data_IF_287503628431
#
_entry.id   IF_287503628431
#
_cell.length_a   1.000
_cell.length_b   1.000
_cell.length_c   1.000
_cell.angle_alpha   90.00
_cell.angle_beta   90.00
_cell.angle_gamma   90.00
#
_symmetry.space_group_name_H-M   'P 1'
#
loop_
_entity.id
_entity.type
_entity.pdbx_description
1 polymer ?
#
# COMPACT_ATOMS: atom_id res chain seq x y z
N UNK A 1 -32.40 -18.82 -6.99
CA UNK A 1 -30.85 -19.21 -6.74
C UNK A 1 -30.35 -17.73 -5.93
N UNK A 2 -29.64 -18.07 -5.32
CA UNK A 2 -28.16 -17.02 -5.01
C UNK A 2 -27.94 -16.93 -5.14
N UNK A 3 -27.96 -15.28 -5.44
CA UNK A 3 -27.31 -14.44 -6.48
C UNK A 3 -25.69 -14.90 -6.47
N UNK A 4 -24.41 -15.01 -7.14
CA UNK A 4 -23.30 -15.05 -6.84
C UNK A 4 -22.72 -13.82 -6.08
N UNK A 5 -21.87 -14.58 -4.85
CA UNK A 5 -21.34 -13.34 -4.03
C UNK A 5 -20.10 -12.81 -5.04
N UNK A 6 -20.54 -11.11 -5.15
CA UNK A 6 -19.70 -10.28 -6.03
C UNK A 6 -19.05 -9.70 -5.00
N UNK A 7 -18.02 -8.90 -5.51
CA UNK A 7 -16.79 -7.96 -4.96
C UNK A 7 -16.76 -6.64 -5.48
N UNK A 8 -16.64 -5.28 -4.49
CA UNK A 8 -17.05 -4.47 -4.51
C UNK A 8 -15.30 -4.06 -3.75
N UNK A 9 -15.07 -3.29 -4.80
CA UNK A 9 -13.67 -2.27 -4.44
C UNK A 9 -14.26 -1.18 -4.63
N UNK A 10 -13.85 -0.51 -2.85
CA UNK A 10 -13.94 0.71 -2.79
C UNK A 10 -12.36 1.58 -3.19
N UNK A 11 -12.16 2.94 -3.16
CA UNK A 11 -11.12 4.06 -2.64
C UNK A 11 -11.94 5.42 -2.34
N UNK A 12 -10.90 5.66 -1.71
CA UNK A 12 -11.38 7.24 -1.23
C UNK A 12 -10.64 8.59 -2.28
N UNK A 13 -11.21 9.00 -3.22
CA UNK A 13 -11.13 10.02 -3.96
C UNK A 13 -9.88 10.98 -3.49
N UNK A 14 -8.72 10.91 -4.02
CA UNK A 14 -7.52 12.06 -3.10
C UNK A 14 -7.49 12.09 -1.62
N UNK A 15 -7.18 10.85 -1.32
CA UNK A 15 -7.70 10.27 0.33
C UNK A 15 -7.40 11.74 1.15
N UNK A 16 -6.14 12.28 1.40
CA UNK A 16 -5.48 12.69 2.16
C UNK A 16 -5.74 14.26 2.07
N UNK A 17 -5.65 14.99 0.66
CA UNK A 17 -6.41 16.18 0.31
C UNK A 17 -7.80 16.62 0.49
N UNK A 18 -8.65 15.64 0.27
CA UNK A 18 -10.13 15.39 0.91
C UNK A 18 -10.02 15.32 2.19
N UNK A 19 -9.31 14.69 2.85
CA UNK A 19 -8.90 15.12 4.83
C UNK A 19 -9.17 16.22 5.14
N UNK A 20 -8.07 16.62 4.45
CA UNK A 20 -7.69 18.37 4.27
C UNK A 20 -8.67 19.44 4.31
N UNK A 21 -9.41 19.08 3.07
CA UNK A 21 -10.58 19.59 3.40
C UNK A 21 -11.46 20.05 3.91
N UNK A 22 -11.72 18.06 4.58
CA UNK A 22 -12.53 18.27 5.91
C UNK A 22 -12.37 18.62 7.14
N UNK A 23 -10.99 18.59 7.41
CA UNK A 23 -10.71 19.36 8.61
C UNK A 23 -10.59 20.64 8.35
N UNK A 24 -10.42 21.76 7.18
CA UNK A 24 -10.46 23.01 7.22
C UNK A 24 -11.61 23.26 5.97
N UNK A 25 -12.73 23.56 6.50
CA UNK A 25 -13.66 24.00 5.19
C UNK A 25 -13.08 24.79 3.96
N UNK A 26 -12.67 25.71 4.67
CA UNK A 26 -11.69 26.93 3.44
C UNK A 26 -11.02 26.06 2.91
N UNK A 27 -10.39 25.12 2.61
CA UNK A 27 -9.64 24.82 1.72
C UNK A 27 -10.17 24.42 0.74
N UNK A 28 -11.69 24.07 0.39
CA UNK A 28 -12.64 23.11 -0.03
C UNK A 28 -12.52 24.12 -1.89
N UNK A 29 -12.41 23.39 -2.56
CA UNK A 29 -12.20 23.66 -4.08
C UNK A 29 -11.17 25.06 -4.67
N UNK A 30 -10.31 24.67 -3.30
CA UNK A 30 -8.54 25.21 -3.91
C UNK A 30 -7.74 24.52 -3.98
N UNK A 31 -6.77 24.26 -5.28
CA UNK A 31 -5.34 23.90 -5.60
C UNK A 31 -4.83 23.26 -4.20
N UNK A 32 -5.06 21.96 -3.46
CA UNK A 32 -3.67 22.09 -2.47
C UNK A 32 -2.96 20.66 -2.97
N UNK A 33 -2.45 20.36 -2.12
CA UNK A 33 -1.44 19.14 -1.86
C UNK A 33 -0.93 19.00 -0.41
N UNK A 34 -0.68 17.78 -0.09
CA UNK A 34 -0.68 17.47 1.08
C UNK A 34 0.75 16.65 1.05
N UNK A 35 1.56 16.98 1.48
CA UNK A 35 3.72 17.23 1.06
C UNK A 35 4.15 15.94 2.57
N UNK A 36 4.60 15.42 2.02
CA UNK A 36 5.41 14.68 3.67
C UNK A 36 6.90 14.73 2.90
N UNK A 37 7.90 14.47 3.44
CA UNK A 37 9.53 14.65 3.49
C UNK A 37 10.09 15.60 3.99
N UNK A 38 11.11 16.31 3.35
CA UNK A 38 12.15 17.31 3.53
C UNK A 38 11.75 18.56 3.53
N UNK A 39 11.93 19.67 4.61
CA UNK A 39 11.55 20.84 4.43
C UNK A 39 11.43 21.76 3.26
N UNK A 40 11.06 22.13 2.95
CA UNK A 40 11.24 22.01 0.71
C UNK A 40 11.18 21.70 0.13
N UNK A 41 11.65 20.33 0.19
CA UNK A 41 12.23 19.04 -0.98
C UNK A 41 11.20 17.96 -0.65
N UNK A 42 9.79 18.51 -0.06
CA UNK A 42 8.75 17.02 0.03
C UNK A 42 8.21 16.81 -0.88
N UNK A 43 8.03 15.13 -1.39
CA UNK A 43 6.89 15.10 -2.46
C UNK A 43 5.90 15.24 -2.02
N UNK A 44 4.68 15.38 -3.55
CA UNK A 44 3.34 15.41 -3.01
C UNK A 44 3.14 13.73 -2.79
N UNK A 45 2.03 13.85 -1.60
CA UNK A 45 1.46 12.30 -1.20
C UNK A 45 -0.20 12.36 -1.94
N UNK A 46 -0.63 13.43 -1.56
CA UNK A 46 -2.00 13.52 -2.63
C UNK A 46 -2.25 14.62 -2.59
N UNK A 47 -3.19 14.96 -3.86
CA UNK A 47 -3.72 16.20 -4.45
C UNK A 47 -4.77 16.64 -4.79
N UNK A 48 -5.82 17.50 -4.49
CA UNK A 48 -6.65 17.95 -4.73
C UNK A 48 -7.50 17.75 -6.06
N UNK A 49 -8.68 17.41 -6.69
CA UNK A 49 -9.01 17.27 -8.03
C UNK A 49 -8.57 19.03 -8.49
N UNK A 50 -8.81 19.78 -8.12
CA UNK A 50 -8.22 21.12 -8.47
C UNK A 50 -6.65 21.40 -8.78
N UNK A 51 -5.47 20.63 -8.02
CA UNK A 51 -4.52 20.82 -7.80
C UNK A 51 -4.15 19.56 -9.28
N UNK A 52 -4.80 18.60 -9.05
CA UNK A 52 -4.76 17.55 -10.37
C UNK A 52 -4.67 18.21 -12.08
N UNK A 53 -5.90 19.20 -11.79
CA UNK A 53 -6.16 20.11 -13.18
C UNK A 53 -4.78 21.19 -13.57
N UNK A 54 -4.18 21.04 -12.80
CA UNK A 54 -3.01 22.09 -13.64
C UNK A 54 -2.00 21.09 -13.69
N UNK A 55 -1.94 19.31 -13.56
CA UNK A 55 -0.71 18.34 -13.92
C UNK A 55 -0.20 18.02 -12.52
N UNK A 56 -0.08 18.23 -11.40
CA UNK A 56 0.30 18.08 -10.46
C UNK A 56 -0.28 16.46 -9.93
N UNK A 57 0.99 15.48 -9.21
CA UNK A 57 0.25 14.59 -9.04
C UNK A 57 1.29 13.63 -8.41
N UNK A 58 0.67 12.61 -7.43
CA UNK A 58 1.30 11.68 -6.15
C UNK A 58 2.42 11.49 -6.82
N UNK A 59 3.79 12.00 -5.82
CA UNK A 59 5.55 11.22 -6.23
C UNK A 59 6.01 12.69 -7.07
N UNK A 60 5.14 13.72 -7.05
CA UNK A 60 5.85 15.28 -7.76
C UNK A 60 6.82 15.74 -6.44
N UNK A 61 7.38 16.11 -6.77
CA UNK A 61 8.67 17.35 -6.02
C UNK A 61 7.70 18.64 -5.50
N UNK A 62 7.88 19.13 -4.60
CA UNK A 62 6.72 20.30 -4.10
C UNK A 62 6.77 21.14 -4.40
N UNK A 63 8.33 21.23 -5.33
CA UNK A 63 8.72 23.04 -5.75
C UNK A 63 8.28 22.49 -7.55
N UNK A 64 8.09 21.40 -8.09
CA UNK A 64 7.62 21.43 -9.79
C UNK A 64 6.37 21.77 -9.56
N UNK A 65 5.39 21.33 -8.12
CA UNK A 65 4.18 21.21 -8.19
C UNK A 65 3.46 22.63 -7.69
N UNK A 66 4.94 23.35 -7.45
CA UNK A 66 4.57 25.07 -7.07
C UNK A 66 4.67 26.05 -8.32
N UNK A 67 5.51 25.28 -9.18
CA UNK A 67 5.77 26.13 -10.38
C UNK A 67 4.36 25.64 -11.43
N UNK A 68 4.13 24.96 -11.43
CA UNK A 68 2.93 24.81 -12.15
C UNK A 68 1.45 25.30 -11.41
N UNK A 69 1.68 25.56 -10.01
CA UNK A 69 0.29 26.10 -9.95
C UNK A 69 0.63 27.20 -8.59
N UNK A 70 0.66 28.62 -9.20
CA UNK A 70 1.19 30.12 -8.28
C UNK A 70 0.35 29.85 -7.09
N UNK A 71 -0.96 29.44 -7.02
CA UNK A 71 -1.75 29.52 -5.76
C UNK A 71 -2.04 28.48 -4.69
N UNK A 72 -1.00 27.65 -5.27
CA UNK A 72 -0.81 26.27 -4.82
C UNK A 72 -0.75 26.27 -3.13
N UNK A 73 -1.99 25.29 -2.61
CA UNK A 73 -1.91 25.52 -0.91
C UNK A 73 -1.27 24.23 -0.41
N UNK A 74 0.07 24.29 0.38
CA UNK A 74 0.77 22.98 0.29
C UNK A 74 0.48 22.95 2.39
N UNK A 75 -0.02 21.76 2.63
CA UNK A 75 -0.23 20.96 3.72
C UNK A 75 0.71 20.24 4.56
N UNK A 76 0.75 20.55 5.07
CA UNK A 76 1.62 19.08 6.18
C UNK A 76 1.03 17.74 6.19
N UNK A 77 1.45 16.86 5.70
CA UNK A 77 0.53 15.53 6.71
C UNK A 77 0.06 15.52 7.81
N UNK A 78 -0.96 15.12 8.08
CA UNK A 78 -1.20 14.92 9.89
C UNK A 78 -1.96 13.36 9.81
N UNK A 79 -0.88 12.22 9.75
CA UNK A 79 -1.95 10.84 9.71
C UNK A 79 -2.55 10.39 10.93
N UNK A 80 -2.20 10.96 11.80
CA UNK A 80 -3.41 10.77 12.56
C UNK A 80 -5.12 11.24 12.71
N UNK A 81 -4.86 12.44 12.32
CA UNK A 81 -6.40 12.76 11.52
C UNK A 81 -6.63 12.04 10.65
N UNK A 82 -5.96 11.29 9.43
CA UNK A 82 -6.53 10.62 8.49
C UNK A 82 -6.83 9.41 9.38
N UNK A 83 -6.03 8.35 9.92
CA UNK A 83 -6.30 7.90 10.20
C UNK A 83 -7.92 7.13 11.32
N UNK A 84 -7.98 8.88 12.01
CA UNK A 84 -9.28 8.62 12.56
C UNK A 84 -10.49 9.10 11.51
N UNK A 85 -10.03 9.30 10.58
CA UNK A 85 -11.49 9.69 9.16
C UNK A 85 -11.63 8.66 8.82
N UNK A 86 -10.26 7.79 8.12
CA UNK A 86 -10.54 6.56 7.77
C UNK A 86 -11.24 5.64 8.39
N UNK A 87 -10.98 5.58 9.71
CA UNK A 87 -11.89 4.73 10.99
C UNK A 87 -13.37 4.70 10.74
N UNK A 88 -13.88 6.22 10.87
CA UNK A 88 -15.00 6.51 10.78
C UNK A 88 -15.54 6.39 9.46
N UNK A 89 -14.76 6.43 8.36
CA UNK A 89 -15.24 5.90 6.95
C UNK A 89 -15.34 4.29 6.94
N UNK A 90 -14.88 3.57 7.52
CA UNK A 90 -14.57 2.27 7.47
C UNK A 90 -15.90 1.22 8.72
N UNK A 91 -16.19 2.28 9.73
CA UNK A 91 -17.23 2.32 10.45
C UNK A 91 -18.50 2.36 9.43
N UNK A 92 -19.08 3.22 8.78
CA UNK A 92 -19.97 3.06 7.91
C UNK A 92 -20.15 2.11 6.92
N UNK A 93 -18.99 2.11 6.32
CA UNK A 93 -18.98 0.69 5.42
C UNK A 93 -19.17 -0.69 6.21
N UNK A 94 -19.30 -1.06 6.94
CA UNK A 94 -19.63 -1.88 8.24
C UNK A 94 -20.91 -2.22 7.98
N UNK A 95 -21.42 -1.34 7.78
CA UNK A 95 -23.34 -1.30 7.90
C UNK A 95 -24.18 -2.06 6.20
N UNK A 96 -22.80 -2.30 5.19
CA UNK A 96 -23.25 -2.12 4.14
C UNK A 96 -23.19 -3.46 3.47
N UNK A 97 -21.86 -4.50 4.59
CA UNK A 97 -21.95 -5.72 3.86
C UNK A 97 -21.36 -6.53 5.19
N UNK A 98 -21.69 -7.57 5.13
CA UNK A 98 -21.52 -8.56 6.30
C UNK A 98 -19.80 -8.55 6.33
N UNK A 99 -18.93 -8.68 5.41
CA UNK A 99 -17.34 -8.48 5.14
C UNK A 99 -16.83 -7.29 4.51
N UNK A 100 -16.23 -6.45 4.90
CA UNK A 100 -15.21 -5.33 4.88
C UNK A 100 -13.78 -5.63 5.34
N UNK A 101 -12.96 -5.63 3.82
CA UNK A 101 -12.05 -6.14 4.03
C UNK A 101 -11.04 -4.65 3.89
N UNK A 102 -10.19 -3.95 4.93
CA UNK A 102 -9.11 -2.77 4.66
C UNK A 102 -8.10 -3.24 3.91
N UNK A 103 -7.63 -2.49 3.07
CA UNK A 103 -6.42 -3.01 1.97
C UNK A 103 -5.32 -1.90 2.73
N UNK A 104 -5.75 -0.08 2.67
CA UNK A 104 -4.89 0.48 3.08
C UNK A 104 -5.73 1.57 4.06
N UNK A 105 -5.76 3.01 3.98
CA UNK A 105 -6.05 3.78 5.36
C UNK A 105 -7.72 4.61 3.83
N UNK A 106 -7.67 4.54 2.82
CA UNK A 106 -8.61 4.82 2.33
C UNK A 106 -9.10 4.03 1.17
N UNK A 107 -8.54 2.64 1.02
CA UNK A 107 -8.91 1.35 0.00
C UNK A 107 -9.47 0.39 0.50
N UNK A 108 -10.56 -0.33 0.24
CA UNK A 108 -10.65 -2.03 0.50
C UNK A 108 -11.74 -2.69 -0.41
N UNK A 109 -12.07 -3.85 0.32
CA UNK A 109 -12.95 -4.61 -0.62
C UNK A 109 -14.43 -4.91 0.30
N UNK A 110 -15.34 -5.25 -0.22
CA UNK A 110 -17.01 -5.35 0.38
C UNK A 110 -17.53 -6.84 -0.11
N UNK A 111 -17.72 -7.24 0.56
CA UNK A 111 -18.77 -8.34 -0.30
C UNK A 111 -20.15 -7.92 -0.63
N UNK A 112 -20.38 -8.27 -1.69
CA UNK A 112 -22.05 -7.52 -2.03
C UNK A 112 -22.72 -8.82 -2.72
N UNK A 113 -24.15 -9.29 -1.94
CA UNK A 113 -24.97 -10.27 -2.04
C UNK A 113 -25.91 -9.77 -2.59
N UNK A 114 -26.22 -8.27 -2.98
CA UNK A 114 -27.54 -8.04 -3.02
C UNK A 114 -27.60 -7.26 -4.60
N UNK A 115 -28.34 -6.19 -5.07
CA UNK A 115 -28.06 -5.39 -6.53
C UNK A 115 -26.90 -3.92 -5.80
N UNK A 116 -25.86 -4.61 -6.93
CA UNK A 116 -24.68 -3.61 -6.62
C UNK A 116 -24.99 -2.44 -7.05
N UNK A 117 -25.63 -1.88 -8.24
CA UNK A 117 -25.48 -0.59 -8.35
C UNK A 117 -26.67 0.40 -7.17
N UNK A 118 -27.55 -0.40 -7.02
CA UNK A 118 -28.17 0.66 -5.63
C UNK A 118 -27.28 0.47 -4.42
N UNK A 119 -26.83 -0.72 -3.80
CA UNK A 119 -25.74 -0.78 -2.79
C UNK A 119 -24.54 0.22 -2.85
N UNK A 120 -23.55 0.63 -3.99
CA UNK A 120 -23.05 1.55 -4.05
C UNK A 120 -23.77 2.82 -3.88
N UNK A 121 -24.59 3.52 -4.47
CA UNK A 121 -25.22 4.75 -4.54
C UNK A 121 -25.55 4.74 -2.65
N UNK A 122 -26.49 3.81 -2.13
CA UNK A 122 -26.01 3.99 -0.68
C UNK A 122 -25.39 4.46 0.05
N UNK A 123 -24.50 3.20 0.07
CA UNK A 123 -22.65 3.17 0.75
C UNK A 123 -22.21 5.04 0.32
N UNK A 124 -22.37 5.24 -0.83
CA UNK A 124 -21.04 6.31 -1.46
C UNK A 124 -21.85 7.83 -1.05
N UNK A 125 -23.03 7.66 -0.97
CA UNK A 125 -24.04 8.99 -0.19
C UNK A 125 -23.76 9.10 0.37
N UNK A 126 -24.12 7.84 1.98
CA UNK A 126 -23.90 8.27 2.89
C UNK A 126 -22.28 8.56 3.76
N UNK A 127 -21.37 7.95 3.11
CA UNK A 127 -19.85 8.21 3.32
C UNK A 127 -19.70 10.03 2.71
N UNK A 128 -20.27 10.06 1.84
CA UNK A 128 -19.87 11.47 1.51
C UNK A 128 -21.08 12.49 2.60
N UNK A 129 -22.09 12.28 2.95
CA UNK A 129 -23.12 12.92 3.87
C UNK A 129 -22.39 12.76 4.68
N UNK A 130 -22.03 11.83 5.55
CA UNK A 130 -21.50 11.53 7.05
C UNK A 130 -20.30 11.78 7.71
N UNK A 131 -19.23 11.25 6.46
CA UNK A 131 -17.88 11.22 6.68
C UNK A 131 -17.02 12.85 5.48
N UNK A 132 -17.71 12.77 4.56
CA UNK A 132 -17.31 13.92 3.69
C UNK A 132 -16.40 13.46 2.99
N UNK A 133 -16.01 11.79 2.75
CA UNK A 133 -15.18 11.86 1.71
C UNK A 133 -16.13 11.07 0.50
N UNK A 134 -15.13 11.96 -0.91
CA UNK A 134 -16.37 11.07 -2.29
C UNK A 134 -15.26 9.66 -2.46
N UNK A 135 -16.27 8.79 -2.80
CA UNK A 135 -15.39 7.35 -3.20
C UNK A 135 -15.64 7.65 -4.92
N UNK A 136 -14.58 6.54 -5.26
CA UNK A 136 -14.61 5.91 -6.33
C UNK A 136 -15.14 3.99 -6.17
N UNK A 137 -15.92 3.70 -7.03
CA UNK A 137 -15.81 2.03 -6.60
C UNK A 137 -15.78 0.91 -8.19
N UNK A 138 -15.87 0.09 -7.87
CA UNK A 138 -15.98 -1.39 -8.99
C UNK A 138 -16.32 -2.62 -8.43
N UNK A 139 -17.43 -3.06 -9.05
CA UNK A 139 -17.86 -4.26 -8.69
C UNK A 139 -17.87 -5.14 -9.90
N UNK A 140 -17.15 -6.62 -9.00
CA UNK A 140 -17.06 -7.68 -10.33
C UNK A 140 -16.84 -8.66 -9.47
N UNK A 141 -16.26 -10.08 -10.15
CA UNK A 141 -16.46 -11.43 -9.66
C UNK A 141 -14.88 -11.68 -8.89
N UNK A 142 -13.93 -10.84 -9.39
CA UNK A 142 -12.56 -10.51 -8.36
C UNK A 142 -11.99 -9.40 -8.04
N UNK A 143 -11.18 -9.54 -7.24
CA UNK A 143 -10.52 -8.56 -6.58
C UNK A 143 -9.48 -7.46 -7.51
N UNK A 144 -9.73 -8.15 -8.29
CA UNK A 144 -8.20 -7.86 -9.69
C UNK A 144 -9.41 -6.67 -10.70
N UNK A 145 -10.50 -7.78 -10.80
CA UNK A 145 -11.22 -6.65 -11.75
C UNK A 145 -11.84 -5.71 -11.39
N UNK A 146 -12.61 -5.70 -9.76
CA UNK A 146 -13.04 -4.80 -8.99
C UNK A 146 -12.24 -3.55 -8.90
N UNK A 147 -10.69 -3.57 -8.28
CA UNK A 147 -9.99 -2.49 -8.86
C UNK A 147 -9.87 -2.23 -10.01
N UNK A 148 -9.26 -2.63 -11.30
CA UNK A 148 -9.30 -2.20 -12.22
C UNK A 148 -10.45 -1.25 -12.55
N UNK A 149 -11.66 -1.49 -12.39
CA UNK A 149 -13.03 -0.85 -12.25
C UNK A 149 -13.17 0.37 -11.66
N UNK A 150 -12.46 0.33 -10.88
CA UNK A 150 -12.75 1.31 -9.85
C UNK A 150 -11.53 2.42 -9.79
N UNK A 151 -10.29 1.96 -10.83
CA UNK A 151 -9.30 2.53 -11.12
C UNK A 151 -9.78 3.70 -12.79
N UNK A 152 -10.83 2.70 -13.57
CA UNK A 152 -11.22 2.88 -14.81
C UNK A 152 -12.11 3.95 -14.47
N UNK A 153 -13.10 4.14 -13.40
CA UNK A 153 -14.26 4.65 -12.57
C UNK A 153 -14.20 5.77 -12.72
N UNK A 154 -12.67 6.00 -12.04
CA UNK A 154 -12.54 7.40 -11.16
C UNK A 154 -12.39 8.88 -11.74
N UNK A 155 -13.82 9.82 -11.19
CA UNK A 155 -14.28 9.41 -9.83
C UNK A 155 -15.44 8.71 -10.34
N UNK A 156 -16.03 7.77 -10.18
CA UNK A 156 -17.71 7.54 -10.37
C UNK A 156 -17.87 5.55 -9.79
N UNK A 157 -18.05 5.50 -10.40
CA UNK A 157 -18.67 3.21 -10.05
C UNK A 157 -18.75 2.46 -11.64
N UNK A 158 -17.98 1.70 -11.51
CA UNK A 158 -18.32 0.51 -12.39
C UNK A 158 -18.65 -0.42 -12.26
N UNK A 159 -19.74 -1.17 -13.09
CA UNK A 159 -19.86 -2.30 -12.72
C UNK A 159 -19.64 -3.26 -13.90
N UNK A 160 -18.97 -4.87 -14.12
CA UNK A 160 -19.12 -5.77 -15.21
C UNK A 160 -19.96 -6.81 -14.80
N UNK A 161 -20.56 -7.02 -15.56
CA UNK A 161 -21.95 -8.52 -15.21
C UNK A 161 -20.82 -9.80 -15.46
N UNK A 162 -21.75 -10.36 -14.43
CA UNK A 162 -21.04 -11.90 -14.30
C UNK A 162 -21.12 -12.28 -15.90
N UNK A 163 -19.61 -13.09 -16.79
CA UNK A 163 -19.44 -13.88 -17.75
C UNK A 163 -19.37 -12.84 -19.05
N UNK A 164 -19.34 -11.30 -18.72
CA UNK A 164 -18.46 -10.20 -18.96
C UNK A 164 -17.04 -9.84 -19.21
N UNK A 165 -16.65 -10.41 -18.18
CA UNK A 165 -15.30 -9.95 -17.64
C UNK A 165 -14.32 -10.14 -18.88
N UNK A 166 -14.33 -11.41 -19.49
CA UNK A 166 -13.49 -11.82 -20.59
C UNK A 166 -13.45 -10.25 -21.66
N UNK A 167 -14.06 -10.27 -22.01
CA UNK A 167 -14.33 -9.01 -23.27
C UNK A 167 -14.13 -7.71 -22.52
N UNK A 168 -14.78 -7.37 -21.64
CA UNK A 168 -14.29 -5.97 -20.64
C UNK A 168 -12.75 -5.67 -20.81
N UNK A 169 -12.19 -7.34 -20.74
CA UNK A 169 -10.80 -7.25 -20.62
C UNK A 169 -9.58 -7.10 -21.44
N UNK A 170 -10.21 -7.64 -22.67
CA UNK A 170 -9.68 -7.90 -23.75
C UNK A 170 -8.41 -6.82 -24.34
N UNK A 171 -9.13 -5.52 -24.53
CA UNK A 171 -8.59 -4.45 -25.01
C UNK A 171 -7.56 -3.82 -24.11
N UNK A 172 -7.86 -4.19 -22.98
CA UNK A 172 -7.08 -3.49 -21.53
C UNK A 172 -5.66 -3.79 -21.36
N UNK A 173 -4.86 -3.15 -21.12
CA UNK A 173 -3.21 -3.04 -20.83
C UNK A 173 -3.24 -4.22 -19.50
N UNK A 174 -2.36 -4.89 -19.75
CA UNK A 174 -2.04 -6.03 -18.38
C UNK A 174 -1.17 -5.03 -17.18
N UNK A 175 -0.93 -3.49 -17.10
CA UNK A 175 -0.49 -2.79 -16.95
C UNK A 175 -1.21 -2.46 -15.70
N UNK A 176 -2.67 -2.48 -16.32
CA UNK A 176 -3.65 -1.93 -15.57
C UNK A 176 -3.63 -2.79 -13.97
N UNK A 177 -3.07 -4.01 -14.47
CA UNK A 177 -3.22 -5.12 -12.72
C UNK A 177 -2.18 -5.00 -11.57
N UNK A 178 -2.58 -4.22 -10.45
CA UNK A 178 -1.62 -4.62 -9.86
C UNK A 178 -0.92 -5.26 -9.06
N UNK A 179 0.23 -4.52 -9.21
CA UNK A 179 1.89 -5.80 -9.13
C UNK A 179 2.40 -6.23 -10.30
N UNK A 180 1.67 -5.52 -11.79
CA UNK A 180 1.85 -5.37 -13.07
C UNK A 180 2.90 -4.27 -13.54
N UNK A 181 4.32 -4.05 -12.43
CA UNK A 181 4.75 -3.20 -13.04
C UNK A 181 5.69 -3.30 -14.18
N UNK A 182 7.35 -2.48 -14.17
CA UNK A 182 7.80 -2.62 -15.61
C UNK A 182 8.48 -3.73 -15.71
N UNK A 183 8.91 -4.35 -14.75
CA UNK A 183 9.42 -5.88 -14.99
C UNK A 183 9.22 -7.29 -15.68
N UNK A 184 7.51 -6.89 -15.02
CA UNK A 184 6.29 -7.88 -15.23
C UNK A 184 6.15 -7.84 -16.48
N UNK A 185 5.95 -6.14 -17.01
CA UNK A 185 5.11 -5.88 -18.56
C UNK A 185 5.97 -5.87 -19.55
N UNK A 186 7.44 -5.78 -18.91
CA UNK A 186 8.25 -6.05 -19.90
C UNK A 186 8.53 -7.58 -20.16
N UNK A 187 8.67 -8.35 -19.38
CA UNK A 187 8.31 -10.26 -19.29
C UNK A 187 7.22 -10.36 -20.30
N UNK A 188 6.09 -9.90 -20.34
CA UNK A 188 4.80 -10.18 -20.69
C UNK A 188 5.19 -9.27 -22.24
N UNK A 189 5.81 -8.56 -22.56
CA UNK A 189 6.13 -8.21 -24.07
C UNK A 189 6.59 -8.87 -24.97
N UNK A 190 7.46 -9.28 -24.29
CA UNK A 190 8.85 -10.51 -24.92
C UNK A 190 7.97 -11.67 -24.84
N UNK A 191 6.74 -12.38 -24.53
CA UNK A 191 5.86 -13.05 -25.02
C UNK A 191 5.10 -12.95 -25.99
N UNK A 192 4.73 -11.52 -26.53
CA UNK A 192 4.19 -10.65 -27.17
C UNK A 192 2.61 -10.11 -26.50
N UNK A 193 2.48 -9.83 -25.06
CA UNK A 193 1.24 -9.88 -24.75
C UNK A 193 1.43 -8.91 -24.24
N UNK A 194 0.73 -7.53 -24.38
CA UNK A 194 0.05 -6.52 -24.16
C UNK A 194 -0.79 -6.09 -23.10
N UNK A 195 -1.82 -6.56 -23.87
CA UNK A 195 -3.47 -7.12 -23.42
C UNK A 195 -3.59 -8.07 -22.49
N UNK A 196 -4.76 -8.16 -22.06
CA UNK A 196 -5.40 -9.22 -21.16
C UNK A 196 -5.78 -10.33 -22.50
N UNK A 197 -6.40 -9.52 -23.46
CA UNK A 197 -6.53 -10.34 -24.96
C UNK A 197 -5.09 -11.47 -25.47
N UNK A 198 -4.45 -10.55 -25.13
CA UNK A 198 -3.22 -11.34 -26.17
C UNK A 198 -2.67 -12.25 -25.11
N UNK A 199 -3.18 -11.95 -23.39
CA UNK A 199 -2.41 -12.89 -21.99
C UNK A 199 -3.73 -14.28 -22.51
N UNK A 200 -4.77 -14.05 -22.47
CA UNK A 200 -5.66 -15.19 -22.98
C UNK A 200 -6.11 -15.99 -24.24
N UNK A 201 -5.04 -15.58 -24.92
CA UNK A 201 -4.18 -16.26 -26.60
C UNK A 201 -3.11 -16.94 -26.47
N UNK A 202 -2.48 -17.03 -25.14
CA UNK A 202 -1.32 -17.54 -24.95
C UNK A 202 -1.34 -18.91 -24.21
N UNK A 203 -0.74 -19.48 -24.53
CA UNK A 203 -0.72 -21.12 -23.79
C UNK A 203 -0.55 -20.77 -22.43
N UNK A 204 -1.71 -21.73 -21.48
CA UNK A 204 -1.67 -21.65 -19.99
C UNK A 204 -0.28 -22.03 -19.21
N UNK A 205 0.20 -22.86 -20.02
CA UNK A 205 1.58 -23.68 -19.58
C UNK A 205 2.73 -22.66 -19.56
N UNK A 206 2.55 -22.11 -20.51
CA UNK A 206 4.08 -20.80 -20.85
C UNK A 206 4.06 -19.73 -19.76
N UNK A 207 3.01 -19.41 -19.34
CA UNK A 207 2.78 -18.56 -18.53
C UNK A 207 3.16 -19.21 -17.05
N UNK A 208 2.63 -20.10 -16.84
CA UNK A 208 2.66 -21.29 -15.79
C UNK A 208 4.30 -20.73 -15.76
N UNK A 209 4.95 -21.44 -16.60
CA UNK A 209 6.54 -21.92 -16.66
C UNK A 209 7.47 -20.64 -16.36
N UNK A 210 7.07 -19.65 -17.22
CA UNK A 210 7.76 -18.16 -16.63
C UNK A 210 7.49 -17.39 -15.31
N UNK A 211 6.22 -17.44 -15.11
CA UNK A 211 5.69 -16.64 -13.96
C UNK A 211 5.17 -17.71 -12.43
N UNK A 212 5.33 -18.73 -12.94
CA UNK A 212 4.82 -19.83 -11.53
C UNK A 212 3.24 -20.09 -11.15
N UNK A 213 2.79 -20.22 -10.21
CA UNK A 213 1.18 -19.92 -10.22
C UNK A 213 0.50 -18.39 -10.69
N UNK A 214 1.64 -17.51 -10.41
CA UNK A 214 1.23 -16.32 -10.71
C UNK A 214 0.38 -16.26 -12.08
N UNK A 215 1.34 -16.89 -12.95
CA UNK A 215 1.38 -17.11 -14.69
C UNK A 215 0.09 -17.69 -14.74
N UNK A 216 -0.27 -18.79 -14.07
CA UNK A 216 -1.73 -19.46 -14.07
C UNK A 216 -2.55 -18.59 -13.69
N UNK A 217 -2.61 -18.04 -12.81
CA UNK A 217 -3.98 -16.94 -12.54
C UNK A 217 -4.07 -16.16 -13.33
N UNK A 218 -3.05 -15.37 -13.93
CA UNK A 218 -2.82 -14.62 -14.90
C UNK A 218 -4.41 -14.57 -15.98
N UNK A 219 -3.75 -15.91 -16.35
CA UNK A 219 -4.43 -16.48 -17.49
C UNK A 219 -5.96 -16.88 -17.55
N UNK A 220 -5.97 -17.15 -16.10
CA UNK A 220 -7.88 -18.00 -16.03
C UNK A 220 -8.42 -16.07 -15.92
N UNK A 221 -7.58 -15.28 -15.49
CA UNK A 221 -8.35 -14.26 -14.86
C UNK A 221 -8.64 -13.06 -16.30
N UNK A 222 -7.33 -13.24 -17.13
CA UNK A 222 -7.65 -12.58 -18.93
C UNK A 222 -9.11 -13.74 -19.37
N UNK A 223 -9.16 -14.45 -19.01
CA UNK A 223 -10.41 -15.81 -19.39
C UNK A 223 -11.22 -15.17 -19.31
N UNK A 224 -11.27 -14.11 -17.98
CA UNK A 224 -12.77 -14.13 -16.73
C UNK A 224 -13.01 -15.51 -16.29
N UNK A 225 -11.79 -16.51 -16.05
CA UNK A 225 -12.71 -17.84 -15.48
C UNK A 225 -11.87 -17.58 -14.26
N UNK A 226 -11.40 -16.43 -13.47
CA UNK A 226 -11.17 -16.16 -12.32
C UNK A 226 -11.90 -16.02 -11.39
N UNK A 227 -12.25 -15.92 -10.44
CA UNK A 227 -12.88 -15.97 -9.28
C UNK A 227 -12.41 -16.02 -7.83
N UNK A 228 -12.13 -15.16 -6.50
CA UNK A 228 -11.98 -15.40 -5.78
C UNK A 228 -13.12 -15.49 -4.53
N UNK A 229 -13.19 -15.81 -3.33
CA UNK A 229 -13.53 -15.70 -2.19
C UNK A 229 -13.35 -14.36 -1.08
N UNK A 230 -13.86 -13.12 -1.48
CA UNK A 230 -13.68 -12.31 -0.14
C UNK A 230 -13.17 -13.08 1.44
N UNK A 231 -11.96 -13.45 1.46
CA UNK A 231 -11.66 -13.87 2.86
C UNK A 231 -11.38 -12.84 4.01
N UNK A 232 -11.83 -12.78 5.03
CA UNK A 232 -11.03 -11.71 5.77
C UNK A 232 -9.69 -12.87 6.47
N UNK A 233 -8.40 -12.87 5.35
CA UNK A 233 -7.52 -13.09 5.94
C UNK A 233 -6.85 -12.75 6.85
N UNK A 234 -6.74 -13.16 8.05
CA UNK A 234 -5.87 -12.75 9.04
C UNK A 234 -4.59 -13.02 8.59
N UNK A 235 -3.90 -12.21 7.88
CA UNK A 235 -2.64 -11.92 7.04
C UNK A 235 -2.10 -11.90 8.46
N UNK A 236 -1.26 -13.18 8.54
CA UNK A 236 -0.16 -13.34 9.82
C UNK A 236 1.19 -12.48 9.28
N UNK A 237 1.22 -11.20 9.92
CA UNK A 237 2.57 -10.32 9.37
C UNK A 237 3.83 -11.29 9.19
N UNK A 238 4.65 -10.67 7.81
CA UNK A 238 5.52 -11.68 7.90
C UNK A 238 6.91 -10.59 7.99
N UNK A 239 6.43 -8.93 8.07
CA UNK A 239 7.78 -8.08 8.20
C UNK A 239 7.28 -7.08 8.75
N UNK A 240 7.71 -6.74 9.60
CA UNK A 240 7.69 -4.86 10.13
C UNK A 240 9.06 -4.10 9.46
N UNK A 241 9.19 -3.03 9.16
CA UNK A 241 9.94 -2.18 9.00
C UNK A 241 10.00 -0.81 9.60
N UNK A 242 10.72 0.02 9.10
CA UNK A 242 11.02 1.56 9.64
C UNK A 242 11.87 2.16 8.61
N UNK A 243 11.30 3.25 8.03
CA UNK A 243 12.02 4.58 7.08
C UNK A 243 12.13 5.56 7.52
N UNK A 244 13.34 6.57 7.40
CA UNK A 244 13.29 7.48 7.61
C UNK A 244 14.28 8.29 6.77
N UNK A 245 13.85 9.60 5.61
CA UNK A 245 14.61 9.83 5.23
C UNK A 245 14.58 11.04 5.66
N UNK A 246 16.10 11.80 6.27
CA UNK A 246 16.61 12.77 6.83
C UNK A 246 16.13 13.76 6.75
N UNK A 247 15.94 15.17 7.18
CA UNK A 247 15.32 16.59 6.90
C UNK A 247 16.37 17.31 6.03
N UNK A 248 17.50 16.68 6.05
CA UNK A 248 19.32 17.35 5.68
C UNK A 248 20.00 15.97 5.31
N UNK A 249 20.69 16.03 4.66
CA UNK A 249 21.77 14.57 4.43
C UNK A 249 22.61 14.74 5.88
N UNK A 250 23.10 13.16 6.46
CA UNK A 250 23.87 13.75 7.32
C UNK A 250 25.46 12.98 7.84
N UNK A 251 26.22 13.67 7.87
CA UNK A 251 27.75 13.47 7.26
C UNK A 251 28.02 12.49 8.81
N UNK A 252 27.82 13.04 9.96
CA UNK A 252 27.49 12.27 11.55
C UNK A 252 26.91 10.91 11.11
N UNK A 253 27.90 10.07 10.89
CA UNK A 253 26.89 8.64 11.02
C UNK A 253 26.89 8.09 12.30
N UNK A 254 26.94 8.34 13.77
CA UNK A 254 27.14 8.47 14.88
C UNK A 254 25.36 9.33 15.07
N UNK A 255 25.09 10.05 14.16
CA UNK A 255 23.82 10.44 14.97
C UNK A 255 23.09 9.80 13.69
N UNK A 256 23.39 9.15 13.20
CA UNK A 256 22.48 8.03 12.02
C UNK A 256 22.47 6.72 12.94
N UNK A 257 23.30 6.32 13.90
CA UNK A 257 23.48 4.89 14.54
C UNK A 257 22.04 5.13 15.72
N UNK A 258 22.54 6.26 15.99
CA UNK A 258 21.89 7.02 17.76
C UNK A 258 20.28 6.75 16.87
N UNK A 259 19.87 7.08 15.86
CA UNK A 259 18.68 7.13 15.32
C UNK A 259 18.36 6.14 15.05
N UNK A 260 19.15 5.06 14.42
CA UNK A 260 18.69 3.80 14.18
C UNK A 260 17.98 2.90 15.13
N UNK A 261 19.28 3.26 16.57
CA UNK A 261 19.04 2.19 17.61
C UNK A 261 18.00 2.68 18.42
N UNK A 262 16.95 3.48 17.74
CA UNK A 262 16.16 4.45 18.82
C UNK A 262 14.95 3.62 18.32
N UNK A 263 14.99 3.78 16.52
CA UNK A 263 13.81 3.29 15.57
C UNK A 263 13.92 1.66 15.95
N UNK A 264 15.15 0.66 16.26
CA UNK A 264 14.68 -0.53 16.05
C UNK A 264 14.21 -0.99 17.83
N UNK A 265 14.14 -0.06 19.03
CA UNK A 265 13.39 0.14 20.08
C UNK A 265 11.61 -0.12 20.00
N UNK A 266 11.55 0.89 18.82
CA UNK A 266 10.21 1.05 18.52
C UNK A 266 9.96 -0.43 17.82
N UNK A 267 10.74 -0.80 16.97
CA UNK A 267 10.06 -2.22 16.27
C UNK A 267 10.09 -3.12 17.38
N UNK A 268 10.49 -3.27 18.33
CA UNK A 268 10.92 -4.27 19.16
C UNK A 268 9.63 -4.55 20.09
N UNK A 269 9.15 -3.32 20.60
CA UNK A 269 7.88 -2.81 21.24
C UNK A 269 6.92 -3.35 20.23
N UNK A 270 6.78 -2.90 19.04
CA UNK A 270 5.61 -3.48 18.05
C UNK A 270 5.78 -4.81 18.22
N UNK A 271 6.72 -5.60 17.56
CA UNK A 271 6.35 -7.14 17.83
C UNK A 271 6.43 -7.60 18.84
N UNK A 272 6.58 -7.34 20.12
CA UNK A 272 6.27 -7.58 21.44
C UNK A 272 4.48 -7.35 21.46
N UNK A 273 4.09 -6.51 21.34
CA UNK A 273 2.45 -5.91 21.29
C UNK A 273 1.96 -6.64 20.30
N UNK A 274 2.49 -7.35 19.22
CA UNK A 274 1.90 -7.89 18.18
C UNK A 274 1.89 -9.81 18.55
N UNK A 275 2.75 -10.05 19.96
CA UNK A 275 3.53 -11.48 19.99
C UNK A 275 4.28 -11.85 18.91
N UNK A 276 5.15 -11.07 18.36
CA UNK A 276 5.72 -11.55 16.84
C UNK A 276 7.51 -11.81 17.82
N UNK A 277 8.14 -12.67 16.62
CA UNK A 277 9.24 -12.97 17.15
C UNK A 277 10.25 -12.64 15.43
N UNK A 278 11.17 -12.25 15.56
CA UNK A 278 11.86 -11.72 13.75
C UNK A 278 12.87 -12.86 14.13
N UNK A 279 13.07 -13.54 12.47
CA UNK A 279 14.42 -14.21 12.37
C UNK A 279 15.81 -13.60 11.86
N UNK A 280 15.16 -12.32 10.83
CA UNK A 280 16.10 -12.04 10.03
C UNK A 280 15.96 -9.95 10.49
N UNK A 281 17.06 -9.66 10.38
CA UNK A 281 17.22 -8.30 10.02
C UNK A 281 17.76 -7.51 9.42
N UNK A 282 17.05 -6.52 8.30
CA UNK A 282 18.02 -6.15 7.37
C UNK A 282 18.06 -4.28 7.34
N UNK A 283 19.10 -3.87 7.10
CA UNK A 283 19.67 -1.86 7.35
C UNK A 283 19.92 -1.84 5.65
N UNK A 284 19.57 -0.76 5.47
CA UNK A 284 19.27 -0.16 4.36
C UNK A 284 19.78 1.40 4.68
N UNK A 285 20.94 1.91 4.13
CA UNK A 285 21.14 3.27 4.17
C UNK A 285 21.59 3.39 2.91
N UNK A 286 20.88 4.91 1.88
CA UNK A 286 20.64 5.67 1.12
C UNK A 286 21.35 6.77 1.10
N UNK A 287 22.29 6.98 0.40
CA UNK A 287 23.10 8.28 0.37
C UNK A 287 22.62 9.34 -0.65
N UNK A 288 23.59 10.47 -0.15
CA UNK A 288 23.30 11.36 -0.78
C UNK A 288 23.15 11.91 -2.72
N UNK A 289 23.79 10.71 -3.35
CA UNK A 289 23.79 10.58 -4.61
C UNK A 289 22.81 9.74 -4.89
N UNK A 290 22.52 9.16 -4.09
CA UNK A 290 20.61 8.23 -4.09
C UNK A 290 21.64 6.83 -4.19
N UNK A 291 22.97 6.45 -4.47
CA UNK A 291 23.13 5.28 -3.88
C UNK A 291 23.02 4.21 -2.68
N UNK A 292 22.51 3.26 -2.66
CA UNK A 292 22.19 2.43 -1.46
C UNK A 292 23.19 1.30 -1.16
N UNK A 293 23.07 1.19 0.18
CA UNK A 293 24.38 -0.34 0.62
C UNK A 293 23.36 -0.87 1.45
N UNK A 294 23.51 -2.53 1.71
CA UNK A 294 22.43 -2.79 2.33
C UNK A 294 23.21 -4.29 3.30
N UNK A 295 23.01 -4.15 4.19
CA UNK A 295 23.81 -5.57 4.94
C UNK A 295 22.35 -6.17 5.36
N UNK A 296 22.29 -7.62 5.86
CA UNK A 296 21.23 -8.52 6.45
C UNK A 296 22.10 -8.98 7.37
N UNK A 297 21.59 -10.23 8.60
CA UNK A 297 21.81 -10.45 9.57
C UNK A 297 20.51 -11.48 9.93
N UNK A 298 20.94 -13.01 9.71
CA UNK A 298 19.68 -14.32 10.10
C UNK A 298 19.98 -14.57 11.49
N UNK A 299 19.19 -14.52 12.40
CA UNK A 299 19.36 -15.15 13.45
C UNK A 299 19.41 -16.90 13.30
N UNK A 300 19.98 -17.90 14.27
CA UNK A 300 19.76 -19.09 14.11
C UNK A 300 18.58 -19.69 14.27
N UNK A 301 17.99 -19.10 15.53
CA UNK A 301 16.82 -19.34 15.57
C UNK A 301 15.36 -17.49 16.40
N UNK A 302 13.94 -17.86 15.54
CA UNK A 302 13.47 -16.42 16.18
C UNK A 302 14.18 -16.06 17.56
N UNK A 303 13.91 -14.59 17.54
CA UNK A 303 15.01 -13.67 18.67
C UNK A 303 13.80 -12.80 19.45
N UNK A 304 14.37 -13.62 21.00
CA UNK A 304 13.34 -12.56 22.00
C UNK A 304 14.78 -11.88 22.35
N UNK A 305 15.45 -12.13 22.77
CA UNK A 305 16.72 -11.21 23.42
C UNK A 305 16.55 -9.74 22.26
N UNK A 306 16.10 -8.38 22.79
CA UNK A 306 16.35 -7.10 22.45
C UNK A 306 17.92 -6.88 22.41
N UNK A 307 18.68 -7.26 22.99
CA UNK A 307 20.21 -7.01 23.09
C UNK A 307 20.75 -7.56 21.68
N UNK A 308 20.52 -8.71 21.64
CA UNK A 308 21.07 -9.36 20.34
C UNK A 308 20.80 -8.93 18.95
N UNK A 309 19.19 -8.12 19.04
CA UNK A 309 18.70 -7.65 17.44
C UNK A 309 19.70 -6.38 17.81
N UNK A 310 19.91 -5.50 18.74
CA UNK A 310 20.60 -4.30 18.89
C UNK A 310 21.76 -3.98 18.37
N UNK A 311 22.66 -5.43 18.54
CA UNK A 311 23.92 -5.89 18.57
C UNK A 311 24.50 -5.88 17.05
N UNK A 312 23.34 -6.76 16.41
CA UNK A 312 23.01 -7.12 14.77
C UNK A 312 23.37 -5.34 14.32
N UNK A 313 22.13 -5.06 14.91
CA UNK A 313 21.75 -3.54 14.22
C UNK A 313 23.03 -3.02 13.73
N UNK A 314 23.59 -2.76 14.78
CA UNK A 314 25.00 -1.58 15.40
C UNK A 314 25.62 -2.19 14.05
N UNK A 315 25.94 -3.78 14.07
CA UNK A 315 27.23 -4.48 12.93
C UNK A 315 27.00 -4.35 11.70
N UNK A 316 25.44 -4.43 11.66
CA UNK A 316 25.07 -3.78 10.40
C UNK A 316 25.42 -2.81 9.80
N UNK A 317 24.77 -1.33 10.51
CA UNK A 317 24.73 -0.45 9.77
C UNK A 317 26.16 0.22 10.10
N UNK A 318 27.09 -0.47 11.02
CA UNK A 318 29.19 -0.20 10.75
C UNK A 318 29.22 -0.43 8.91
N UNK A 319 28.84 -2.17 8.93
CA UNK A 319 28.79 -2.30 7.40
C UNK A 319 28.36 -1.68 6.06
N UNK A 320 27.18 -1.25 6.30
CA UNK A 320 26.87 -0.05 5.71
C UNK A 320 27.40 0.90 5.63
N UNK A 321 28.02 1.84 6.08
CA UNK A 321 28.63 3.03 6.27
C UNK A 321 30.24 2.89 6.01
N UNK A 322 31.24 1.31 6.14
CA UNK A 322 32.50 1.24 6.00
C UNK A 322 33.02 1.78 4.52
N UNK A 323 33.84 2.60 4.91
CA UNK A 323 34.83 3.16 3.64
C UNK A 323 33.52 4.15 2.83
N UNK A 324 32.82 4.57 3.33
CA UNK A 324 31.80 5.64 2.45
C UNK A 324 32.02 7.07 3.39
N UNK A 325 32.08 7.84 2.01
CA UNK A 325 32.70 9.30 2.20
C UNK A 325 31.62 10.19 2.28
N UNK A 326 30.14 9.89 1.84
CA UNK A 326 28.60 10.32 1.56
C UNK A 326 27.70 10.73 2.63
N UNK A 327 27.25 11.50 2.88
CA UNK A 327 25.80 11.73 3.52
C UNK A 327 25.24 11.06 3.58
N UNK A 328 24.77 10.24 4.31
CA UNK A 328 23.63 9.12 4.50
C UNK A 328 22.22 10.44 4.38
N UNK A 329 21.33 10.00 3.37
CA UNK A 329 19.90 10.71 3.10
C UNK A 329 18.61 10.16 3.52
N UNK A 330 18.53 8.82 3.94
CA UNK A 330 17.84 7.72 4.45
C UNK A 330 18.55 6.60 5.03
N UNK A 331 17.85 5.98 6.30
CA UNK A 331 17.62 5.00 6.77
C UNK A 331 16.52 3.71 6.63
N UNK A 332 16.87 2.70 6.30
CA UNK A 332 15.44 2.14 6.46
C UNK A 332 16.13 0.44 7.26
N UNK A 333 14.93 0.05 8.23
CA UNK A 333 15.20 -1.15 9.09
C UNK A 333 13.87 -2.09 8.98
N UNK A 334 14.13 -3.17 8.64
CA UNK A 334 13.39 -4.10 8.32
C UNK A 334 13.96 -5.75 9.18
N UNK A 335 12.33 -6.00 10.43
CA UNK A 335 12.25 -7.57 10.69
C UNK A 335 11.66 -8.47 9.61
N UNK A 336 12.33 -9.46 9.77
CA UNK A 336 10.91 -10.42 8.91
C UNK A 336 10.85 -11.91 9.16
N UNK A 337 10.73 -12.92 8.30
CA UNK A 337 10.52 -13.93 9.14
C UNK A 337 10.07 -13.98 10.39
N UNK A 338 9.27 -13.32 10.62
CA UNK A 338 8.41 -13.39 11.59
C UNK A 338 7.29 -14.63 12.11
N UNK A 339 7.59 -15.13 13.30
CA UNK A 339 7.18 -16.12 13.53
C UNK A 339 6.44 -15.70 15.52
N UNK A 340 5.09 -16.69 15.22
CA UNK A 340 4.40 -16.70 16.93
C UNK A 340 5.36 -16.60 18.15
N UNK A 341 5.31 -15.66 19.13
CA UNK A 341 5.82 -15.86 20.17
C UNK A 341 4.93 -17.32 20.77
N UNK A 342 5.90 -18.60 20.84
CA UNK A 342 5.21 -19.94 21.50
C UNK A 342 4.74 -19.45 23.24
N UNK A 343 3.72 -19.51 23.23
CA UNK A 343 3.06 -19.25 24.79
C UNK A 343 4.37 -20.51 25.65
N UNK A 344 5.11 -19.82 26.30
CA UNK A 344 5.63 -20.42 27.21
C UNK A 344 4.98 -20.39 28.28
N UNK A 345 3.87 -21.63 28.63
CA UNK A 345 3.02 -22.21 30.01
C UNK A 345 3.92 -21.72 31.41
N UNK A 346 3.71 -20.80 32.44
CA UNK A 346 4.54 -20.84 33.24
C UNK A 346 4.67 -21.75 33.85
N UNK A 347 6.24 -22.22 34.11
CA UNK A 347 5.96 -23.52 35.06
C UNK A 347 5.64 -23.38 36.48
N UNK A 348 4.60 -23.50 37.01
CA UNK A 348 4.14 -23.58 38.32
C UNK A 348 5.19 -24.89 39.02
N UNK A 349 6.21 -24.23 39.64
CA UNK A 349 6.63 -24.84 40.33
C UNK A 349 5.58 -25.33 41.70
N UNK A 350 5.37 -26.35 41.63
CA UNK A 350 4.62 -27.01 43.39
C UNK A 350 5.48 -26.70 44.07
N UNK A 351 5.25 -26.04 45.31
CA UNK A 351 5.85 -26.40 46.54
C UNK A 351 4.62 -27.13 47.21
#
# INVERSE_FOLDING_TARGET
MKAAARILHFDADNFFASCEEILSPALRGRPLIVAGGRRNDGIVLSASRRAKAFGIKSGMACFKARQLCAELVVCPARPDAYRQISARMFARLNHFSPLVVAVSVDEGFLLVERNGAELWHELSATVSREVGLPLSGGLANSRWLSKILTDAAKPGFLEVAAGAEKDFLAARSVRELSGVGENRAGALAALGARTFGDVAALPSMLLKDRFGIWGQKLWLFANGQWSEKLLAEARTRTMISRQKTFPFDVIDYGRVLRFGQAEVKKLLVQLRREQLLPRELGVVVRFSDFSEVAAKHRFRQPQERDELICDAFAALFAECVAGQSKSARQLRLALWNLSPMAFRQPFFREF
#
